data_IF_417469611317
#
_entry.id   IF_417469611317
#
_cell.length_a   1.000
_cell.length_b   1.000
_cell.length_c   1.000
_cell.angle_alpha   90.00
_cell.angle_beta   90.00
_cell.angle_gamma   90.00
#
_symmetry.space_group_name_H-M   'P 1'
#
loop_
_entity.id
_entity.type
_entity.pdbx_description
1 polymer ?
#
# COMPACT_ATOMS: atom_id res chain seq x y z
N UNK A 1 6.93 20.97 -41.30
CA UNK A 1 6.12 20.72 -40.01
C UNK A 1 6.79 18.72 -39.59
N UNK A 2 7.15 18.69 -38.90
CA UNK A 2 7.45 17.47 -38.44
C UNK A 2 6.35 16.34 -37.90
N UNK A 3 5.92 15.39 -38.37
CA UNK A 3 5.21 14.45 -37.99
C UNK A 3 5.40 13.90 -36.02
N UNK A 4 4.40 13.93 -35.27
CA UNK A 4 4.89 13.38 -34.07
C UNK A 4 5.46 12.10 -33.80
N UNK A 5 6.73 12.12 -33.37
CA UNK A 5 7.30 11.01 -32.49
C UNK A 5 6.43 10.67 -31.30
N UNK A 6 5.43 9.59 -31.34
CA UNK A 6 5.12 8.91 -30.35
C UNK A 6 6.38 8.12 -29.47
N UNK A 7 6.20 9.40 -28.10
CA UNK A 7 7.66 8.81 -26.92
C UNK A 7 6.57 7.95 -26.41
N UNK A 8 7.16 6.56 -26.87
CA UNK A 8 6.60 5.27 -25.48
C UNK A 8 7.24 5.53 -24.61
N UNK A 9 7.36 6.24 -23.36
CA UNK A 9 7.84 6.26 -21.91
C UNK A 9 8.51 4.87 -21.66
N UNK A 10 9.64 4.72 -21.76
CA UNK A 10 10.73 3.70 -21.23
C UNK A 10 11.01 4.24 -19.53
N UNK A 11 10.57 3.34 -18.89
CA UNK A 11 11.00 3.78 -17.31
C UNK A 11 12.40 2.44 -16.70
N UNK A 12 12.83 3.10 -16.10
CA UNK A 12 14.24 2.21 -15.72
C UNK A 12 13.74 1.86 -14.22
N UNK A 13 13.85 0.65 -13.73
CA UNK A 13 13.89 0.35 -12.16
C UNK A 13 15.31 0.22 -11.61
N UNK A 14 15.14 0.03 -10.63
CA UNK A 14 16.46 0.25 -9.69
C UNK A 14 16.84 -0.90 -9.09
N UNK A 15 17.20 -2.06 -8.55
CA UNK A 15 17.46 -2.60 -7.70
C UNK A 15 19.07 -2.55 -6.82
N UNK A 16 18.98 -2.44 -5.71
CA UNK A 16 20.26 -1.78 -4.59
C UNK A 16 20.69 -3.07 -3.95
N UNK A 17 21.72 -3.56 -3.51
CA UNK A 17 21.98 -4.89 -2.74
C UNK A 17 23.02 -5.26 -1.92
N UNK A 18 23.16 -4.73 -1.04
CA UNK A 18 24.69 -4.75 -0.23
C UNK A 18 25.03 -5.89 0.55
N UNK A 19 25.37 -6.44 -0.57
CA UNK A 19 26.30 -7.71 0.32
C UNK A 19 27.55 -7.95 -0.64
N UNK A 20 29.00 -8.78 -0.22
CA UNK A 20 30.17 -8.65 -0.82
C UNK A 20 29.75 -10.35 -1.49
N UNK A 21 28.99 -10.40 -2.12
CA UNK A 21 28.47 -11.65 -3.09
C UNK A 21 28.46 -11.63 -4.21
N UNK A 22 28.94 -12.17 -4.79
CA UNK A 22 28.75 -12.83 -6.49
C UNK A 22 26.92 -12.88 -6.78
N UNK A 23 26.63 -12.00 -7.66
CA UNK A 23 24.88 -12.07 -8.14
C UNK A 23 25.52 -12.87 -9.52
N UNK A 24 24.42 -14.07 -9.62
CA UNK A 24 24.99 -14.92 -10.59
C UNK A 24 23.34 -14.88 -11.45
N UNK A 25 23.39 -14.17 -12.62
CA UNK A 25 21.96 -13.69 -13.32
C UNK A 25 22.78 -14.78 -14.72
N UNK A 26 22.22 -15.95 -15.30
CA UNK A 26 22.37 -16.71 -16.39
C UNK A 26 21.09 -16.86 -16.79
N UNK A 27 20.94 -16.90 -18.26
CA UNK A 27 21.32 -17.30 -19.30
C UNK A 27 21.94 -16.46 -20.52
N UNK A 28 23.08 -16.26 -20.75
CA UNK A 28 24.18 -16.05 -22.30
C UNK A 28 23.52 -15.31 -23.49
N UNK A 29 24.23 -14.73 -24.29
CA UNK A 29 25.32 -14.50 -24.10
C UNK A 29 26.00 -12.70 -24.29
N UNK A 30 26.90 -12.23 -23.42
CA UNK A 30 27.76 -10.98 -24.01
C UNK A 30 28.14 -10.55 -22.23
N UNK A 31 29.62 -10.73 -22.44
CA UNK A 31 29.90 -10.02 -21.27
C UNK A 31 30.52 -8.99 -21.64
N UNK A 32 30.60 -7.47 -20.79
CA UNK A 32 31.49 -6.48 -20.39
C UNK A 32 32.08 -6.50 -18.91
N UNK A 33 33.48 -6.88 -19.00
CA UNK A 33 34.12 -6.60 -17.60
C UNK A 33 34.64 -5.20 -17.57
N UNK A 34 34.40 -4.29 -16.51
CA UNK A 34 34.94 -3.07 -15.71
C UNK A 34 35.79 -3.33 -14.58
N UNK A 35 36.44 -3.25 -14.43
CA UNK A 35 37.52 -3.02 -13.11
C UNK A 35 37.67 -1.74 -12.57
N UNK A 36 37.15 -1.62 -11.26
CA UNK A 36 36.44 -0.39 -10.54
C UNK A 36 37.30 -0.28 -9.26
N UNK A 37 38.29 0.80 -9.27
CA UNK A 37 39.24 0.68 -7.66
C UNK A 37 38.47 1.11 -6.71
N UNK A 38 37.95 1.35 -5.78
CA UNK A 38 36.98 0.93 -4.43
C UNK A 38 36.52 1.97 -3.93
N UNK A 39 35.07 2.13 -4.31
CA UNK A 39 34.15 2.97 -3.78
C UNK A 39 32.86 2.97 -5.04
N UNK A 40 32.05 3.70 -4.67
CA UNK A 40 30.56 3.35 -5.48
C UNK A 40 30.79 4.05 -6.99
N UNK A 41 30.79 2.75 -8.07
CA UNK A 41 30.55 2.92 -8.86
C UNK A 41 29.03 2.40 -10.01
N UNK A 42 28.41 3.20 -10.71
CA UNK A 42 27.02 3.45 -11.37
C UNK A 42 27.80 2.28 -12.72
N UNK A 43 27.24 1.59 -13.40
CA UNK A 43 27.34 0.96 -14.19
C UNK A 43 25.99 0.77 -15.21
N UNK A 44 26.22 1.61 -16.31
CA UNK A 44 25.24 1.89 -17.26
C UNK A 44 25.27 0.68 -18.15
N UNK A 45 24.08 -0.52 -18.13
CA UNK A 45 24.14 -1.67 -18.82
C UNK A 45 23.55 -0.71 -20.22
N UNK A 46 24.09 -1.72 -20.74
CA UNK A 46 23.61 -1.73 -22.66
C UNK A 46 22.18 -2.00 -22.73
N UNK A 47 21.54 -1.56 -23.52
CA UNK A 47 20.08 -1.14 -23.66
C UNK A 47 18.90 -2.47 -23.99
N UNK A 48 19.34 -3.97 -23.78
CA UNK A 48 18.54 -5.17 -23.94
C UNK A 48 19.17 -6.09 -23.43
N UNK A 49 17.64 -6.55 -22.75
CA UNK A 49 17.68 -7.51 -21.75
C UNK A 49 17.99 -8.65 -21.82
N UNK A 50 18.51 -9.89 -20.89
CA UNK A 50 19.44 -10.60 -21.35
C UNK A 50 21.41 -10.25 -20.90
N UNK A 51 21.43 -9.19 -20.75
CA UNK A 51 23.35 -8.82 -20.50
C UNK A 51 23.80 -9.42 -18.53
N UNK A 52 24.72 -9.98 -18.93
CA UNK A 52 25.42 -9.88 -17.17
C UNK A 52 26.08 -8.97 -17.28
N UNK A 53 26.25 -8.36 -16.10
CA UNK A 53 27.12 -7.15 -15.20
C UNK A 53 27.88 -7.78 -14.31
N UNK A 54 29.46 -8.35 -14.79
CA UNK A 54 30.64 -8.72 -13.79
C UNK A 54 31.24 -7.47 -13.21
N UNK A 55 31.14 -7.58 -12.01
CA UNK A 55 31.57 -6.09 -10.76
C UNK A 55 32.85 -6.87 -10.38
N UNK A 56 34.18 -6.46 -10.54
CA UNK A 56 35.30 -7.05 -9.53
C UNK A 56 35.99 -5.99 -8.87
N UNK A 57 35.77 -6.08 -7.59
CA UNK A 57 36.34 -5.48 -6.64
C UNK A 57 37.18 -4.98 -5.82
N UNK A 58 38.44 -4.44 -5.05
CA UNK A 58 39.12 -4.70 -4.71
C UNK A 58 38.76 -3.83 -3.05
N UNK A 59 37.82 -4.31 -2.20
CA UNK A 59 36.79 -3.89 -1.24
C UNK A 59 35.37 -4.28 -1.26
N UNK A 60 34.89 -3.28 -0.40
CA UNK A 60 33.44 -3.17 0.19
C UNK A 60 32.92 -2.59 -1.01
N UNK A 61 31.72 -2.83 -1.81
CA UNK A 61 31.29 -2.07 -3.09
C UNK A 61 29.49 -1.84 -3.38
N UNK A 62 29.40 -0.95 -3.30
CA UNK A 62 27.88 -1.07 -3.87
C UNK A 62 27.40 -0.93 -4.78
N UNK A 63 26.86 -1.82 -5.88
CA UNK A 63 26.76 -1.55 -7.56
C UNK A 63 24.90 -1.42 -7.62
N UNK A 64 24.80 -0.67 -8.31
CA UNK A 64 23.40 -0.04 -8.57
C UNK A 64 23.28 -0.90 -10.29
N UNK A 65 22.46 -1.51 -10.48
CA UNK A 65 22.06 -1.65 -12.04
C UNK A 65 21.29 -1.45 -12.61
N UNK A 66 20.73 -0.81 -13.88
CA UNK A 66 19.61 -0.49 -14.43
C UNK A 66 19.49 -1.07 -15.72
N UNK A 67 17.89 -1.64 -15.87
CA UNK A 67 17.49 -2.58 -17.44
C UNK A 67 16.55 -2.49 -17.88
N UNK A 68 16.55 -2.61 -18.62
CA UNK A 68 15.06 -2.60 -19.88
C UNK A 68 14.43 -3.62 -19.70
N UNK A 69 13.16 -3.50 -19.62
CA UNK A 69 11.94 -4.90 -20.03
C UNK A 69 11.12 -4.91 -20.87
N UNK A 70 11.24 -5.66 -22.40
CA UNK A 70 10.45 -5.43 -23.42
C UNK A 70 9.60 -6.42 -23.83
N UNK A 71 9.55 -6.87 -22.67
CA UNK A 71 8.20 -7.87 -22.37
C UNK A 71 7.22 -6.87 -22.96
N UNK A 72 6.22 -7.07 -24.08
CA UNK A 72 5.32 -6.21 -24.40
C UNK A 72 4.23 -6.60 -23.29
N UNK A 73 4.00 -5.64 -22.08
CA UNK A 73 3.08 -5.49 -21.12
C UNK A 73 1.46 -5.69 -21.68
N UNK A 74 0.43 -6.19 -22.00
CA UNK A 74 -0.85 -5.84 -22.29
C UNK A 74 -0.94 -4.93 -21.24
N UNK A 75 -1.37 -3.54 -21.65
CA UNK A 75 -1.92 -2.20 -21.33
C UNK A 75 -0.88 -1.81 -20.14
N UNK A 76 0.21 -0.70 -20.18
CA UNK A 76 0.49 0.25 -19.74
C UNK A 76 -0.60 1.53 -19.62
N UNK A 77 -1.29 1.28 -18.27
CA UNK A 77 -2.46 2.20 -18.05
C UNK A 77 -3.12 1.69 -16.41
N UNK A 78 -2.42 1.05 -15.62
CA UNK A 78 -2.73 1.07 -14.27
C UNK A 78 -1.55 1.62 -13.47
N UNK A 79 -1.47 2.93 -13.46
CA UNK A 79 -0.47 3.15 -12.35
C UNK A 79 -0.51 2.80 -10.70
N UNK A 80 0.85 2.10 -10.05
CA UNK A 80 0.76 1.40 -9.44
C UNK A 80 -0.09 1.76 -7.86
N UNK A 81 -1.41 1.23 -7.82
CA UNK A 81 -2.73 1.28 -7.66
C UNK A 81 -3.09 0.07 -6.84
N UNK A 82 -3.45 0.20 -5.32
CA UNK A 82 -4.95 -0.57 -4.66
C UNK A 82 -5.84 0.05 -4.32
N UNK A 83 -6.63 -0.65 -3.79
CA UNK A 83 -8.17 -0.65 -3.49
C UNK A 83 -8.71 -1.42 -2.79
N UNK A 84 -9.49 -1.18 -2.00
CA UNK A 84 -9.84 -2.39 -0.68
C UNK A 84 -11.52 -1.50 -1.07
N UNK A 85 -12.20 -2.31 -0.72
CA UNK A 85 -13.80 -2.09 -0.13
C UNK A 85 -14.24 -2.72 0.94
N UNK A 86 -14.75 -2.42 1.87
CA UNK A 86 -15.58 -3.34 2.52
C UNK A 86 -16.79 -2.78 3.29
N UNK A 87 -17.60 -3.98 4.13
CA UNK A 87 -18.86 -3.37 4.35
C UNK A 87 -18.61 -4.50 5.19
N UNK A 88 -20.14 -4.86 6.50
CA UNK A 88 -20.28 -5.67 7.15
C UNK A 88 -20.59 -4.93 8.41
N UNK A 89 -20.64 -5.81 9.85
CA UNK A 89 -20.54 -5.30 10.80
C UNK A 89 -19.88 -6.54 11.68
N UNK A 90 -19.86 -6.22 12.96
CA UNK A 90 -19.28 -6.82 13.97
C UNK A 90 -19.00 -6.42 15.71
N UNK A 91 -18.84 -7.25 16.35
CA UNK A 91 -19.24 -6.77 18.06
C UNK A 91 -17.81 -6.31 18.26
N UNK A 92 -17.63 -5.42 19.08
CA UNK A 92 -16.26 -5.07 19.63
C UNK A 92 -15.44 -6.00 20.27
N UNK A 93 -14.47 -6.16 20.44
CA UNK A 93 -13.45 -6.99 21.63
C UNK A 93 -13.65 -6.10 22.99
N UNK A 94 -13.08 -6.97 23.69
CA UNK A 94 -12.90 -6.89 25.07
C UNK A 94 -11.43 -5.86 25.45
N UNK A 95 -10.71 -5.38 24.20
CA UNK A 95 -9.97 -4.20 24.02
C UNK A 95 -10.07 -2.82 23.70
N UNK A 96 -11.61 -3.15 23.12
CA UNK A 96 -12.09 -1.85 22.22
C UNK A 96 -12.93 -0.85 23.46
N UNK A 97 -13.09 0.35 23.44
CA UNK A 97 -13.32 1.29 24.27
C UNK A 97 -14.98 1.28 23.88
N UNK A 98 -15.41 0.87 22.50
CA UNK A 98 -16.97 0.67 22.42
C UNK A 98 -17.53 -0.97 23.09
N UNK A 99 -18.89 -0.80 23.97
CA UNK A 99 -19.32 -2.08 24.42
C UNK A 99 -18.93 -3.16 23.28
N UNK A 100 -19.15 -4.57 23.97
CA UNK A 100 -19.26 -5.66 22.99
C UNK A 100 -20.09 -6.00 22.95
N UNK A 101 -21.51 -5.54 24.05
CA UNK A 101 -23.29 -6.01 23.29
C UNK A 101 -23.63 -5.18 22.67
N UNK A 102 -22.77 -3.95 21.71
CA UNK A 102 -23.13 -3.36 21.32
C UNK A 102 -22.67 -3.62 19.53
N UNK A 103 -23.82 -3.26 18.45
CA UNK A 103 -23.14 -3.75 17.02
C UNK A 103 -22.39 -2.65 16.53
N UNK A 104 -21.43 -2.71 15.77
CA UNK A 104 -20.42 -2.06 15.19
C UNK A 104 -20.72 -1.97 13.66
N UNK A 105 -21.65 -1.22 13.03
CA UNK A 105 -21.50 -1.46 11.08
C UNK A 105 -20.61 -0.35 10.56
N UNK A 106 -19.90 -1.00 9.69
CA UNK A 106 -19.19 -0.03 8.86
C UNK A 106 -19.61 -0.43 7.51
N UNK A 107 -18.62 1.05 6.85
CA UNK A 107 -18.56 0.72 5.11
C UNK A 107 -17.60 1.47 4.43
N UNK A 108 -16.28 0.80 3.94
CA UNK A 108 -15.55 2.16 3.17
C UNK A 108 -15.26 1.42 2.08
N UNK A 109 -14.39 2.69 1.13
CA UNK A 109 -13.54 2.09 0.07
C UNK A 109 -12.41 3.32 0.31
N UNK A 110 -11.12 2.59 -0.20
CA UNK A 110 -10.07 3.52 0.12
C UNK A 110 -9.23 2.54 -1.08
N UNK A 111 -8.81 3.87 -2.04
CA UNK A 111 -7.90 3.67 -3.04
C UNK A 111 -6.67 4.61 -3.25
N UNK A 112 -5.65 4.07 -3.57
CA UNK A 112 -4.25 4.54 -3.98
C UNK A 112 -4.64 4.76 -5.47
N UNK A 113 -4.52 5.38 -6.25
CA UNK A 113 -3.91 5.72 -7.57
C UNK A 113 -2.98 7.00 -7.75
N UNK A 114 -1.87 6.57 -8.50
CA UNK A 114 -0.89 7.36 -9.40
C UNK A 114 -0.43 8.66 -8.33
N UNK A 115 -0.20 8.46 -7.17
CA UNK A 115 0.02 9.57 -6.02
C UNK A 115 -1.06 10.03 -5.43
N UNK A 116 -2.50 9.74 -5.64
CA UNK A 116 -3.44 10.62 -5.20
C UNK A 116 -4.26 9.48 -4.32
N UNK A 117 -4.96 9.70 -2.87
CA UNK A 117 -5.40 9.11 -2.11
C UNK A 117 -7.24 9.34 -2.54
N UNK A 118 -7.98 8.65 -2.45
CA UNK A 118 -9.45 8.64 -2.35
C UNK A 118 -10.41 7.86 -1.63
N UNK A 119 -11.59 7.65 -1.09
CA UNK A 119 -11.94 6.75 -0.25
C UNK A 119 -12.98 7.91 0.42
N UNK A 120 -13.79 6.86 1.12
CA UNK A 120 -15.18 7.10 1.88
C UNK A 120 -15.21 6.21 2.98
N UNK A 121 -15.54 6.71 4.20
CA UNK A 121 -16.43 5.77 5.45
C UNK A 121 -17.53 6.35 5.78
N UNK A 122 -18.33 5.19 6.14
CA UNK A 122 -19.37 5.10 7.72
C UNK A 122 -19.18 4.46 8.49
N UNK A 123 -19.24 4.86 9.62
CA UNK A 123 -19.01 4.05 10.70
C UNK A 123 -19.91 4.57 11.89
N UNK A 124 -20.99 2.86 12.57
CA UNK A 124 -21.90 3.49 12.92
C UNK A 124 -22.16 2.39 14.48
N UNK A 125 -21.96 3.17 15.38
CA UNK A 125 -22.52 2.41 16.64
C UNK A 125 -23.39 3.19 17.55
N UNK A 126 -24.90 2.84 17.96
CA UNK A 126 -25.30 3.27 17.99
C UNK A 126 -25.64 3.51 19.33
N UNK A 127 -24.77 2.96 20.48
CA UNK A 127 -25.70 2.95 21.35
C UNK A 127 -24.77 3.55 22.81
N UNK A 128 -23.43 4.23 21.80
CA UNK A 128 -22.54 5.58 22.17
C UNK A 128 -23.30 6.65 21.28
N UNK A 129 -24.04 6.89 20.20
CA UNK A 129 -24.55 7.70 19.66
C UNK A 129 -23.82 8.26 18.76
N UNK A 130 -22.72 6.80 17.92
CA UNK A 130 -21.69 7.64 17.05
C UNK A 130 -22.40 7.18 15.54
N UNK A 131 -21.98 8.37 14.91
CA UNK A 131 -22.13 8.33 13.75
C UNK A 131 -21.33 8.87 12.53
N UNK A 132 -19.84 8.29 12.47
CA UNK A 132 -18.47 8.93 11.89
C UNK A 132 -19.08 8.38 10.17
N UNK A 133 -18.47 9.34 9.62
CA UNK A 133 -18.82 9.70 8.26
C UNK A 133 -17.39 10.63 7.61
N UNK A 134 -16.68 10.08 7.03
CA UNK A 134 -15.17 10.64 6.31
C UNK A 134 -15.50 11.99 5.65
N UNK A 135 -15.00 12.30 5.86
CA UNK A 135 -14.60 14.47 4.98
C UNK A 135 -13.65 14.32 4.26
N UNK A 136 -12.36 13.75 4.86
CA UNK A 136 -11.02 13.23 3.84
C UNK A 136 -10.28 12.18 3.66
N UNK A 137 -9.69 12.14 2.96
CA UNK A 137 -8.51 10.73 3.07
C UNK A 137 -7.68 11.60 3.09
N UNK A 138 -6.87 11.27 3.99
CA UNK A 138 -5.27 11.93 4.56
C UNK A 138 -4.05 11.39 4.33
N UNK A 139 -4.12 9.27 3.86
CA UNK A 139 -3.46 8.42 3.25
C UNK A 139 -4.10 6.92 3.30
N UNK A 140 -3.59 6.20 2.30
CA UNK A 140 -3.84 4.95 1.88
C UNK A 140 -2.59 3.81 1.74
N UNK A 141 -2.68 3.11 2.53
CA UNK A 141 -1.48 1.95 2.56
C UNK A 141 -1.93 0.67 1.85
N UNK A 142 -2.01 0.02 1.22
CA UNK A 142 -2.44 -1.24 0.84
C UNK A 142 -0.88 -2.36 0.33
N UNK A 143 -1.61 -3.50 0.75
CA UNK A 143 -0.44 -4.79 0.86
C UNK A 143 -1.51 -5.72 0.23
N UNK A 144 -0.62 -6.93 0.01
CA UNK A 144 -1.41 -8.50 -0.62
C UNK A 144 -3.18 -8.12 0.39
N UNK A 145 -3.44 -8.45 1.43
CA UNK A 145 -4.16 -8.76 2.24
C UNK A 145 -4.81 -7.93 3.09
N UNK A 146 -4.02 -6.57 3.37
CA UNK A 146 -4.21 -5.67 4.34
C UNK A 146 -4.15 -4.20 3.84
N UNK A 147 -5.06 -3.59 4.50
CA UNK A 147 -5.39 -1.80 4.08
C UNK A 147 -5.26 -1.72 5.20
N UNK A 148 -4.83 -0.73 5.01
CA UNK A 148 -4.57 0.96 6.60
C UNK A 148 -5.08 2.22 5.62
N UNK A 149 -5.49 3.01 6.43
CA UNK A 149 -5.90 4.31 5.74
C UNK A 149 -6.40 5.69 7.12
N UNK A 150 -5.95 6.30 7.08
CA UNK A 150 -6.37 7.27 7.87
C UNK A 150 -7.68 8.91 6.95
N UNK A 151 -8.16 9.60 7.78
CA UNK A 151 -9.11 10.52 7.60
C UNK A 151 -9.38 11.03 8.11
N UNK A 152 -9.62 12.35 8.26
CA UNK A 152 -10.72 12.70 8.92
C UNK A 152 -12.08 12.97 8.44
N UNK A 153 -12.75 13.20 9.64
CA UNK A 153 -14.54 13.45 9.55
C UNK A 153 -15.23 13.80 11.02
N UNK A 154 -16.47 13.44 10.83
CA UNK A 154 -17.49 14.12 11.62
C UNK A 154 -17.83 12.93 12.36
N UNK A 155 -17.95 13.09 13.58
CA UNK A 155 -19.49 12.62 14.20
C UNK A 155 -21.07 13.26 14.70
N UNK A 156 -21.94 12.67 13.41
CA UNK A 156 -22.97 12.91 13.52
C UNK A 156 -23.84 14.32 13.01
N UNK A 157 -22.28 14.62 11.79
CA UNK A 157 -22.15 15.66 11.49
C UNK A 157 -21.61 17.21 11.80
N UNK A 158 -21.09 16.86 12.98
CA UNK A 158 -20.18 17.60 14.17
C UNK A 158 -18.82 17.55 14.03
N UNK A 159 -18.67 18.33 14.98
CA UNK A 159 -16.80 17.98 15.08
C UNK A 159 -15.82 17.89 13.56
N UNK A 160 -14.53 17.95 14.56
CA UNK A 160 -13.48 17.32 13.42
C UNK A 160 -13.01 16.29 14.41
N UNK A 161 -13.15 14.62 13.38
CA UNK A 161 -11.78 13.82 14.13
C UNK A 161 -11.36 12.92 13.22
N UNK A 162 -10.05 13.02 13.48
CA UNK A 162 -9.16 11.90 12.70
C UNK A 162 -9.51 10.72 13.61
N UNK A 163 -9.50 9.61 12.28
CA UNK A 163 -9.77 8.30 12.67
C UNK A 163 -8.64 7.09 11.43
N UNK A 164 -8.32 5.96 12.20
CA UNK A 164 -7.23 5.14 11.50
C UNK A 164 -8.35 3.70 11.37
N UNK A 165 -7.73 3.42 10.43
CA UNK A 165 -8.34 2.09 9.85
C UNK A 165 -7.67 1.17 9.83
N UNK A 166 -7.82 0.09 10.06
CA UNK A 166 -6.88 -1.80 9.62
C UNK A 166 -7.94 -2.61 9.43
N UNK A 167 -7.91 -2.63 7.68
CA UNK A 167 -8.84 -4.03 6.90
C UNK A 167 -8.03 -4.87 6.79
N UNK A 168 -8.20 -6.11 7.20
CA UNK A 168 -7.90 -7.59 6.74
C UNK A 168 -8.82 -8.24 5.87
N UNK A 169 -8.24 -8.29 4.61
CA UNK A 169 -9.05 -9.80 3.89
C UNK A 169 -8.34 -10.77 3.46
N UNK A 170 -8.66 -11.68 5.18
CA UNK A 170 -8.19 -12.77 5.58
C UNK A 170 -8.46 -14.50 5.04
N UNK A 171 -10.10 -14.36 4.03
CA UNK A 171 -10.40 -15.43 3.27
C UNK A 171 -12.19 -15.12 2.60
N UNK A 172 -12.11 -16.28 1.88
CA UNK A 172 -13.82 -16.38 1.41
C UNK A 172 -14.58 -17.51 1.70
N UNK A 173 -15.53 -17.21 2.50
CA UNK A 173 -16.26 -16.10 2.90
C UNK A 173 -15.70 -14.88 4.15
N UNK A 174 -15.68 -13.41 3.54
CA UNK A 174 -14.61 -12.67 4.74
C UNK A 174 -16.01 -12.64 6.18
N UNK A 175 -16.80 -12.89 6.65
CA UNK A 175 -18.20 -13.08 7.76
C UNK A 175 -16.87 -14.16 8.49
N UNK A 176 -16.34 -14.11 9.85
CA UNK A 176 -15.98 -15.06 10.66
C UNK A 176 -13.75 -15.12 10.49
N UNK A 177 -13.92 -14.09 9.30
CA UNK A 177 -12.57 -14.22 8.50
C UNK A 177 -11.63 -13.19 8.87
N UNK A 178 -12.47 -12.43 8.07
CA UNK A 178 -11.75 -10.60 7.79
C UNK A 178 -11.76 -10.12 8.55
N UNK A 179 -10.84 -9.34 9.37
CA UNK A 179 -11.10 -8.37 10.21
C UNK A 179 -10.54 -6.89 9.89
N UNK A 180 -11.33 -6.29 11.34
CA UNK A 180 -11.94 -4.76 11.39
C UNK A 180 -11.16 -3.87 12.55
N UNK A 181 -10.68 -3.28 12.50
CA UNK A 181 -10.20 -2.09 13.50
C UNK A 181 -10.20 -0.26 12.50
N UNK A 182 -11.07 0.01 14.14
CA UNK A 182 -11.23 1.37 13.82
C UNK A 182 -10.42 1.98 15.07
N UNK A 183 -9.56 3.39 15.01
CA UNK A 183 -9.25 4.34 16.57
C UNK A 183 -9.93 5.14 15.71
N UNK A 184 -10.21 6.02 16.72
CA UNK A 184 -10.87 7.41 16.56
C UNK A 184 -10.17 8.58 17.72
N UNK A 185 -9.92 9.91 17.22
CA UNK A 185 -9.39 10.36 17.82
C UNK A 185 -10.01 12.04 17.99
N UNK A 186 -10.28 13.20 18.97
CA UNK A 186 -10.73 14.10 18.87
C UNK A 186 -10.01 14.97 18.26
N UNK A 187 -10.13 15.68 17.28
CA UNK A 187 -9.02 16.77 16.57
C UNK A 187 -8.05 15.88 15.81
N UNK A 188 -6.84 16.61 15.24
CA UNK A 188 -6.15 16.12 14.51
C UNK A 188 -5.04 15.40 15.14
N UNK A 189 -4.89 15.10 16.46
CA UNK A 189 -3.68 14.78 17.50
C UNK A 189 -4.12 13.43 17.23
N UNK A 190 -2.62 12.35 16.32
CA UNK A 190 -3.18 11.06 16.32
C UNK A 190 -2.09 10.14 17.41
N UNK A 191 -0.88 11.10 18.28
CA UNK A 191 -0.23 10.88 18.97
C UNK A 191 -0.74 10.29 20.57
N UNK A 192 -1.80 10.86 21.28
CA UNK A 192 -2.80 11.10 21.92
C UNK A 192 -3.80 9.58 22.06
N UNK A 193 -3.95 8.96 23.27
CA UNK A 193 -4.69 8.03 22.99
C UNK A 193 -6.21 8.13 22.33
N UNK A 194 -6.52 7.46 21.71
CA UNK A 194 -8.04 7.62 21.15
C UNK A 194 -9.18 7.44 22.02
N UNK A 195 -10.38 8.24 21.36
CA UNK A 195 -11.33 8.78 22.02
C UNK A 195 -12.35 7.39 21.97
N UNK A 196 -11.92 6.82 20.93
CA UNK A 196 -12.68 5.75 20.43
C UNK A 196 -12.16 4.49 20.12
N UNK A 197 -12.48 3.41 19.96
CA UNK A 197 -11.36 1.85 19.59
C UNK A 197 -12.61 0.99 19.48
N UNK A 198 -12.97 0.27 18.41
CA UNK A 198 -13.45 -0.73 17.97
C UNK A 198 -12.79 -1.83 16.89
N UNK A 199 -13.01 -2.80 17.32
CA UNK A 199 -12.19 -3.98 16.50
C UNK A 199 -12.88 -5.26 16.65
N UNK A 200 -12.64 -6.29 15.65
CA UNK A 200 -13.09 -7.14 15.80
C UNK A 200 -12.75 -8.04 14.46
N UNK A 201 -12.72 -9.17 14.34
CA UNK A 201 -13.18 -10.21 13.18
C UNK A 201 -14.74 -9.74 12.56
N UNK A 202 -15.25 -9.75 11.41
CA UNK A 202 -16.38 -9.61 11.18
C UNK A 202 -17.57 -10.65 11.03
N UNK A 203 -18.09 -10.32 11.78
CA UNK A 203 -19.33 -11.33 11.97
C UNK A 203 -20.41 -11.53 10.12
N UNK A 204 -20.01 -10.86 9.29
CA UNK A 204 -20.98 -10.49 8.15
C UNK A 204 -20.05 -9.43 7.44
N UNK A 205 -20.90 -9.47 6.26
CA UNK A 205 -20.18 -8.58 5.46
C UNK A 205 -18.82 -9.38 4.94
N UNK A 206 -18.03 -8.06 3.70
CA UNK A 206 -16.48 -8.87 3.33
C UNK A 206 -16.01 -7.81 3.44
N UNK A 207 -14.26 -7.72 3.08
CA UNK A 207 -13.54 -6.79 3.54
C UNK A 207 -12.63 -7.37 1.86
N UNK A 208 -12.79 -7.07 0.76
CA UNK A 208 -12.32 -7.16 -0.71
C UNK A 208 -10.79 -6.20 -0.70
N UNK A 209 -9.64 -6.62 -0.83
CA UNK A 209 -7.84 -6.10 -0.92
C UNK A 209 -7.72 -5.91 -2.77
N UNK A 210 -7.14 -5.28 -3.07
CA UNK A 210 -6.79 -5.30 -4.66
C UNK A 210 -5.63 -4.32 -4.80
N UNK A 211 -4.69 -5.23 -5.05
CA UNK A 211 -3.15 -4.59 -5.10
C UNK A 211 -2.80 -4.90 -6.69
#
# INVERSE_FOLDING_TARGET
MPGQRDSKRRQWKYRSDISNSTFTILPTDNSTNETIPGGTATVEGPPESNTTVNVTADGDVIVTVAYYDETPHPEADEPYGGHTTGDGWFYPDGESTLSPEGKANFGFTARYKGGSFTGKLNFQYKDADIHLKSTSIDWVTISAVSAQFQSTGTINGEGLYTFRVQAKDNGVPGAGNDYFDIKIWNGTDTEDDPIYKANNTIADGDIKVHT
#
